data_IF_569195807617
#
_entry.id   IF_569195807617
#
_cell.length_a   1.000
_cell.length_b   1.000
_cell.length_c   1.000
_cell.angle_alpha   90.00
_cell.angle_beta   90.00
_cell.angle_gamma   90.00
#
_symmetry.space_group_name_H-M   'P 1'
#
loop_
_entity.id
_entity.type
_entity.pdbx_description
1 polymer ?
#
# COMPACT_ATOMS: atom_id res chain seq x y z
N UNK A 1 24.48 -15.72 -20.17
CA UNK A 1 25.14 -15.15 -18.77
C UNK A 1 24.30 -16.00 -17.82
N UNK A 2 24.88 -16.56 -16.62
CA UNK A 2 24.28 -16.68 -15.42
C UNK A 2 23.79 -15.29 -14.56
N UNK A 3 22.56 -15.02 -14.09
CA UNK A 3 22.10 -14.09 -13.33
C UNK A 3 22.96 -14.15 -12.05
N UNK A 4 23.09 -13.60 -11.30
CA UNK A 4 23.78 -13.06 -9.75
C UNK A 4 23.09 -14.24 -8.67
N UNK A 5 23.20 -15.15 -8.07
CA UNK A 5 23.33 -16.00 -6.87
C UNK A 5 22.64 -14.32 -5.98
N UNK A 6 21.64 -14.87 -5.76
CA UNK A 6 20.61 -14.03 -4.61
C UNK A 6 20.27 -15.08 -3.56
N UNK A 7 21.47 -15.01 -2.09
CA UNK A 7 21.14 -16.18 -1.25
C UNK A 7 20.38 -15.10 0.11
N UNK A 8 19.35 -16.22 0.13
CA UNK A 8 18.45 -15.27 1.73
C UNK A 8 18.71 -16.44 2.51
N UNK A 9 18.25 -16.21 4.03
CA UNK A 9 18.06 -16.75 5.08
C UNK A 9 16.98 -16.86 5.08
N UNK A 10 16.28 -18.25 5.34
CA UNK A 10 14.69 -18.83 5.93
C UNK A 10 14.86 -18.60 7.24
N UNK A 11 14.00 -18.15 8.32
CA UNK A 11 13.82 -18.46 9.39
C UNK A 11 13.64 -20.18 9.22
N UNK A 12 14.03 -21.09 10.38
CA UNK A 12 13.67 -22.59 10.18
C UNK A 12 11.91 -23.07 9.84
N UNK A 13 10.85 -22.84 10.26
CA UNK A 13 9.90 -22.43 10.51
C UNK A 13 9.77 -22.40 8.87
N UNK A 14 9.97 -21.65 7.85
CA UNK A 14 9.70 -21.16 6.44
C UNK A 14 9.84 -21.85 6.11
N UNK A 15 11.37 -22.16 6.26
CA UNK A 15 12.25 -23.63 5.27
C UNK A 15 11.54 -24.46 5.62
N UNK A 16 11.26 -25.30 6.37
CA UNK A 16 10.75 -26.47 7.17
C UNK A 16 9.02 -26.53 5.62
N UNK A 17 8.22 -25.54 5.69
CA UNK A 17 7.24 -25.58 5.34
C UNK A 17 7.91 -25.63 3.09
N UNK A 18 8.70 -24.86 2.99
CA UNK A 18 9.43 -25.27 1.72
C UNK A 18 9.31 -26.44 1.45
N UNK A 19 10.71 -27.22 2.35
CA UNK A 19 10.88 -28.33 2.49
C UNK A 19 10.08 -29.15 2.21
N UNK A 20 8.86 -28.99 2.60
CA UNK A 20 7.42 -30.21 2.58
C UNK A 20 6.61 -29.72 1.33
N UNK A 21 6.58 -28.60 0.55
CA UNK A 21 6.68 -28.16 -0.28
C UNK A 21 6.74 -28.52 -1.70
N UNK A 22 8.43 -28.60 -1.18
CA UNK A 22 9.42 -29.45 -2.70
C UNK A 22 9.04 -30.67 -3.05
N UNK A 23 9.06 -31.11 -1.45
CA UNK A 23 8.90 -32.66 -1.48
C UNK A 23 7.36 -33.35 -2.83
N UNK A 24 6.71 -32.59 -1.79
CA UNK A 24 5.17 -32.74 -2.65
C UNK A 24 5.22 -32.61 -4.21
N UNK A 25 5.96 -31.47 -4.86
CA UNK A 25 5.75 -31.27 -5.91
C UNK A 25 6.77 -32.10 -7.13
N UNK A 26 7.88 -32.72 -5.91
CA UNK A 26 8.84 -33.62 -6.59
C UNK A 26 9.99 -32.22 -7.36
N UNK A 27 10.49 -31.12 -6.89
CA UNK A 27 10.95 -30.14 -7.53
C UNK A 27 12.16 -29.77 -6.29
N UNK A 28 13.15 -28.90 -6.69
CA UNK A 28 13.73 -28.35 -5.44
C UNK A 28 13.50 -27.26 -4.69
N UNK A 29 13.96 -27.03 -3.91
CA UNK A 29 13.83 -26.01 -2.54
C UNK A 29 14.16 -24.62 -3.26
N UNK A 30 15.02 -24.24 -4.24
CA UNK A 30 15.39 -23.01 -4.93
C UNK A 30 14.34 -22.89 -5.97
N UNK A 31 13.79 -23.85 -6.46
CA UNK A 31 12.94 -23.49 -7.70
C UNK A 31 11.90 -23.29 -6.73
N UNK A 32 11.23 -24.18 -5.67
CA UNK A 32 9.79 -23.12 -5.03
C UNK A 32 10.24 -21.67 -4.95
N UNK A 33 11.23 -21.55 -4.24
CA UNK A 33 11.64 -20.47 -3.52
C UNK A 33 11.67 -18.91 -4.96
N UNK A 34 12.29 -19.80 -5.90
CA UNK A 34 12.06 -18.98 -6.89
C UNK A 34 10.88 -18.39 -7.35
N UNK A 35 10.26 -19.55 -7.39
CA UNK A 35 8.79 -19.62 -8.07
C UNK A 35 7.49 -18.38 -7.33
N UNK A 36 7.81 -18.88 -5.94
CA UNK A 36 7.49 -17.81 -4.43
C UNK A 36 7.68 -16.07 -5.18
N UNK A 37 8.94 -15.61 -5.02
CA UNK A 37 9.20 -14.25 -4.80
C UNK A 37 9.25 -14.08 -6.43
N UNK A 38 9.30 -15.06 -7.46
CA UNK A 38 8.67 -14.41 -8.67
C UNK A 38 6.97 -14.10 -9.25
N UNK A 39 6.60 -14.75 -8.58
CA UNK A 39 4.73 -14.94 -8.07
C UNK A 39 4.60 -13.39 -7.21
N UNK A 40 5.26 -13.31 -6.03
CA UNK A 40 4.68 -12.17 -5.14
C UNK A 40 5.28 -10.89 -6.08
N UNK A 41 6.51 -11.02 -6.73
CA UNK A 41 7.20 -9.82 -6.88
C UNK A 41 6.48 -9.37 -8.35
N UNK A 42 5.72 -10.23 -9.19
CA UNK A 42 4.78 -10.00 -10.45
C UNK A 42 3.52 -9.06 -10.21
N UNK A 43 2.85 -9.24 -8.87
CA UNK A 43 1.80 -8.41 -8.52
C UNK A 43 1.98 -6.87 -8.16
N UNK A 44 3.13 -6.86 -7.54
CA UNK A 44 3.73 -5.59 -6.47
C UNK A 44 3.88 -4.24 -7.75
N UNK A 45 3.90 -4.10 -8.88
CA UNK A 45 4.15 -2.88 -10.22
C UNK A 45 2.19 -3.05 -10.38
N UNK A 46 1.66 -3.97 -10.57
CA UNK A 46 0.38 -3.65 -10.48
C UNK A 46 -0.56 -2.70 -9.28
N UNK A 47 -0.45 -3.47 -8.07
CA UNK A 47 -0.40 -2.68 -7.16
C UNK A 47 -0.10 -1.06 -7.11
N UNK A 48 0.93 -0.91 -7.21
CA UNK A 48 1.35 0.19 -6.85
C UNK A 48 0.56 1.54 -8.23
N UNK A 49 0.64 1.20 -9.67
CA UNK A 49 0.45 1.61 -10.78
C UNK A 49 -0.76 2.23 -9.90
N UNK A 50 -1.54 1.30 -9.39
CA UNK A 50 -3.46 1.51 -9.49
C UNK A 50 -3.56 2.30 -8.41
N UNK A 51 -2.43 2.21 -6.95
CA UNK A 51 -2.22 3.07 -6.36
C UNK A 51 -1.94 4.61 -6.78
N UNK A 52 -0.99 5.00 -7.97
CA UNK A 52 -0.70 6.29 -8.41
C UNK A 52 -1.83 6.85 -9.06
N UNK A 53 -2.79 5.79 -9.70
CA UNK A 53 -3.97 5.64 -10.30
C UNK A 53 -4.87 6.91 -9.45
N UNK A 54 -5.03 6.11 -8.08
CA UNK A 54 -6.19 5.82 -7.40
C UNK A 54 -5.36 7.54 -6.67
N UNK A 55 -4.03 8.29 -6.65
CA UNK A 55 -3.91 9.15 -6.27
C UNK A 55 -4.20 10.37 -6.92
N UNK A 56 -3.99 9.75 -8.36
CA UNK A 56 -4.16 10.55 -9.55
C UNK A 56 -5.20 11.76 -9.44
N UNK A 57 -6.43 10.55 -9.43
CA UNK A 57 -7.93 10.73 -9.38
C UNK A 57 -8.55 12.15 -8.05
N UNK A 58 -7.23 11.40 -6.67
CA UNK A 58 -7.90 12.18 -5.66
C UNK A 58 -7.30 13.13 -5.97
N UNK A 59 -6.23 14.04 -6.18
CA UNK A 59 -6.10 15.71 -6.96
C UNK A 59 -6.45 15.97 -8.06
N UNK A 60 -7.26 15.19 -9.13
CA UNK A 60 -8.12 15.64 -9.61
C UNK A 60 -9.23 16.15 -8.91
N UNK A 61 -9.98 15.27 -8.17
CA UNK A 61 -11.20 15.54 -7.34
C UNK A 61 -10.66 16.86 -6.50
N UNK A 62 -9.71 17.02 -5.75
CA UNK A 62 -9.66 18.04 -5.19
C UNK A 62 -9.30 19.20 -5.77
N UNK A 63 -8.92 19.29 -6.94
CA UNK A 63 -8.58 20.73 -7.94
C UNK A 63 -10.15 21.06 -8.29
N UNK A 64 -11.09 20.12 -8.79
CA UNK A 64 -12.46 20.61 -9.11
C UNK A 64 -13.19 21.35 -7.80
N UNK A 65 -13.27 20.57 -6.53
CA UNK A 65 -13.92 20.65 -5.42
C UNK A 65 -13.10 22.54 -5.58
N UNK A 66 -12.23 22.64 -5.19
CA UNK A 66 -11.61 24.20 -5.09
C UNK A 66 -11.98 24.64 -6.16
N UNK A 67 -12.14 24.14 -7.54
CA UNK A 67 -12.87 25.56 -8.29
C UNK A 67 -14.26 26.01 -8.17
N UNK A 68 -14.88 24.65 -7.80
CA UNK A 68 -16.40 24.38 -7.56
C UNK A 68 -16.31 25.37 -6.25
N UNK A 69 -15.95 25.11 -4.85
CA UNK A 69 -15.99 26.43 -4.00
C UNK A 69 -15.53 27.82 -4.79
N UNK A 70 -14.49 28.25 -5.26
CA UNK A 70 -14.32 29.31 -5.60
C UNK A 70 -15.37 30.25 -6.53
N UNK A 71 -16.23 29.36 -7.37
CA UNK A 71 -16.69 29.45 -8.18
C UNK A 71 -18.07 29.89 -7.37
N UNK A 72 -18.74 29.35 -6.49
CA UNK A 72 -19.41 29.21 -5.42
C UNK A 72 -19.18 30.59 -4.86
N UNK A 73 -17.90 30.53 -3.85
CA UNK A 73 -17.91 31.72 -3.48
C UNK A 73 -18.03 33.07 -3.99
N UNK A 74 -17.10 32.98 -5.20
CA UNK A 74 -17.39 34.24 -5.97
C UNK A 74 -18.68 34.99 -6.52
N UNK A 75 -20.25 33.75 -6.76
CA UNK A 75 -21.60 34.25 -6.64
C UNK A 75 -22.07 34.44 -5.03
N UNK A 76 -21.43 34.31 -3.91
CA UNK A 76 -22.08 34.64 -3.12
C UNK A 76 -21.73 35.77 -2.57
N UNK A 77 -21.17 36.56 -3.61
CA UNK A 77 -20.97 38.38 -3.61
C UNK A 77 -22.36 38.70 -3.99
N UNK A 78 -23.07 37.89 -4.97
CA UNK A 78 -24.17 38.36 -5.44
C UNK A 78 -25.18 37.64 -5.01
N UNK A 79 -25.60 36.90 -4.08
CA UNK A 79 -26.74 36.41 -3.53
C UNK A 79 -26.49 35.74 -1.83
N UNK A 80 -27.35 36.47 -1.23
CA UNK A 80 -27.52 35.87 -0.08
C UNK A 80 -28.43 34.50 0.73
N UNK A 81 -27.56 33.66 -0.14
CA UNK A 81 -28.16 31.99 0.04
C UNK A 81 -27.94 31.54 1.70
N UNK A 82 -28.79 31.09 2.28
CA UNK A 82 -28.61 31.43 3.84
C UNK A 82 -28.12 29.72 4.62
N UNK A 83 -27.06 30.36 5.62
CA UNK A 83 -26.12 29.14 6.41
C UNK A 83 -26.62 27.78 6.71
N UNK A 84 -27.63 27.53 6.60
CA UNK A 84 -28.20 26.48 7.02
C UNK A 84 -27.85 25.31 5.61
N UNK A 85 -27.81 26.01 3.95
CA UNK A 85 -27.52 25.09 3.15
C UNK A 85 -26.09 24.81 3.47
N UNK A 86 -25.14 25.94 3.59
CA UNK A 86 -23.88 25.52 4.00
C UNK A 86 -23.56 24.62 4.57
N UNK A 87 -24.04 24.38 6.31
CA UNK A 87 -24.11 23.10 6.90
C UNK A 87 -24.19 22.25 6.48
N UNK A 88 -25.24 21.66 6.00
CA UNK A 88 -25.88 20.37 5.02
C UNK A 88 -24.72 19.87 4.02
N UNK A 89 -24.21 20.89 3.29
CA UNK A 89 -23.00 20.38 2.29
C UNK A 89 -21.55 20.10 3.12
N UNK A 90 -21.38 20.89 4.02
CA UNK A 90 -20.02 20.71 4.93
C UNK A 90 -20.47 19.30 5.51
N UNK A 91 -21.59 18.97 5.77
CA UNK A 91 -22.03 17.89 6.67
C UNK A 91 -21.67 16.12 5.24
N UNK A 92 -22.26 17.11 4.25
CA UNK A 92 -22.18 15.63 3.09
C UNK A 92 -20.68 15.58 2.79
N UNK A 93 -19.75 16.29 2.75
CA UNK A 93 -18.21 16.38 2.31
C UNK A 93 -17.97 15.89 3.88
N UNK A 94 -17.90 15.95 4.87
CA UNK A 94 -17.33 15.24 6.36
C UNK A 94 -17.65 13.64 6.07
N UNK A 95 -19.19 13.22 5.70
CA UNK A 95 -19.13 11.93 5.70
C UNK A 95 -18.21 11.02 4.68
N UNK A 96 -18.59 11.71 3.46
CA UNK A 96 -17.51 10.94 2.58
C UNK A 96 -16.12 11.03 2.49
N UNK A 97 -15.72 12.34 3.29
CA UNK A 97 -14.05 12.21 3.68
C UNK A 97 -13.96 10.47 5.05
N UNK A 98 -14.85 10.56 5.71
CA UNK A 98 -14.63 9.63 6.60
C UNK A 98 -15.18 8.81 5.96
N UNK A 99 -15.86 8.21 5.06
CA UNK A 99 -15.94 6.91 4.47
C UNK A 99 -14.84 6.38 3.26
N UNK A 100 -13.89 7.67 2.63
CA UNK A 100 -12.92 7.59 2.40
C UNK A 100 -11.68 6.83 2.94
N UNK A 101 -12.05 7.59 4.28
CA UNK A 101 -11.06 7.36 5.24
C UNK A 101 -10.94 5.63 5.98
N UNK A 102 -12.03 5.25 5.62
CA UNK A 102 -12.30 4.12 6.08
C UNK A 102 -12.51 3.10 5.23
N UNK A 103 -11.84 3.45 3.77
CA UNK A 103 -12.32 2.33 2.65
C UNK A 103 -10.62 2.50 2.16
N UNK A 104 -9.77 3.45 2.04
CA UNK A 104 -8.37 3.64 2.07
C UNK A 104 -7.68 3.17 3.73
N UNK A 105 -7.91 2.78 4.50
CA UNK A 105 -6.97 2.48 5.29
C UNK A 105 -7.55 0.81 5.25
N UNK A 106 -6.69 0.15 4.38
CA UNK A 106 -5.93 -1.29 5.04
C UNK A 106 -5.25 -0.83 6.08
N UNK A 107 -5.73 -1.09 7.22
CA UNK A 107 -4.51 -0.61 8.73
C UNK A 107 -3.53 -1.07 8.25
N UNK A 108 -2.11 -0.91 8.00
CA UNK A 108 -0.96 -1.66 8.69
C UNK A 108 -1.21 -2.29 9.39
N UNK A 109 -0.88 -3.76 8.60
CA UNK A 109 -0.94 -4.39 9.95
C UNK A 109 0.03 -4.49 11.24
N UNK A 110 -0.31 -4.06 12.46
CA UNK A 110 0.39 -3.50 13.30
C UNK A 110 1.54 -4.97 13.24
N UNK A 111 1.11 -5.85 12.96
CA UNK A 111 2.32 -6.80 13.07
C UNK A 111 3.27 -6.97 11.47
N UNK A 112 2.86 -6.22 10.82
CA UNK A 112 3.99 -6.03 9.53
C UNK A 112 4.66 -4.92 9.53
N UNK A 113 4.16 -3.59 10.32
CA UNK A 113 4.81 -3.02 11.24
C UNK A 113 5.52 -3.38 11.75
N UNK A 114 5.65 -3.79 12.66
CA UNK A 114 6.37 -4.40 13.65
C UNK A 114 7.48 -5.47 13.70
N UNK A 115 7.16 -5.95 12.42
CA UNK A 115 7.76 -7.25 11.89
C UNK A 115 8.64 -6.64 11.14
N UNK A 116 8.75 -5.42 10.36
CA UNK A 116 9.55 -4.62 9.94
C UNK A 116 10.43 -3.97 10.95
N UNK A 117 10.35 -3.15 11.92
CA UNK A 117 10.72 -2.59 12.90
C UNK A 117 11.78 -3.32 13.43
N UNK A 118 11.15 -4.85 14.30
CA UNK A 118 11.72 -5.80 14.89
C UNK A 118 12.80 -6.11 13.76
N UNK A 119 13.07 -6.30 12.42
CA UNK A 119 14.01 -6.61 11.22
C UNK A 119 15.37 -5.17 11.29
N UNK A 120 14.87 -3.82 10.83
CA UNK A 120 15.43 -3.19 11.65
C UNK A 120 16.11 -2.37 12.41
N UNK A 121 15.94 -3.07 13.46
CA UNK A 121 16.67 -2.96 14.94
C UNK A 121 17.26 -4.10 15.66
N UNK A 122 17.22 -4.81 14.42
CA UNK A 122 18.66 -6.07 14.69
C UNK A 122 19.89 -5.37 13.66
N UNK A 123 21.00 -5.19 15.19
CA UNK A 123 22.26 -4.92 14.24
C UNK A 123 22.82 -5.62 12.75
N UNK A 124 22.94 -4.94 11.86
CA UNK A 124 23.44 -5.29 10.71
C UNK A 124 24.57 -6.83 11.23
N UNK A 125 24.43 -8.04 10.14
CA UNK A 125 25.55 -9.04 10.35
C UNK A 125 27.00 -7.94 10.45
N UNK A 126 27.81 -8.34 11.71
CA UNK A 126 29.24 -8.56 10.92
C UNK A 126 29.75 -9.73 10.18
N UNK A 127 30.27 -8.79 9.29
CA UNK A 127 31.11 -9.34 7.87
C UNK A 127 31.79 -10.61 8.23
N UNK A 128 31.70 -11.89 7.81
CA UNK A 128 32.32 -13.32 7.92
C UNK A 128 33.57 -12.94 7.45
N UNK A 129 34.74 -12.77 8.28
CA UNK A 129 36.16 -12.77 7.77
C UNK A 129 36.33 -13.75 7.54
N UNK A 130 36.94 -13.73 6.17
CA UNK A 130 37.52 -15.15 5.77
C UNK A 130 38.89 -15.32 6.40
#
# INVERSE_FOLDING_TARGET
MREPAIMFRLPARVLSNVEQLASRLDISVNLVAKLIVTREIMHIPAILEEHDRQLGNMHQFLRELAFRNEEFLSQKDDQTMSEAAMMAKLDEIMGAIDSIRDAAFVRPSTFIADLIRRYDERPQQKSLKV
#
